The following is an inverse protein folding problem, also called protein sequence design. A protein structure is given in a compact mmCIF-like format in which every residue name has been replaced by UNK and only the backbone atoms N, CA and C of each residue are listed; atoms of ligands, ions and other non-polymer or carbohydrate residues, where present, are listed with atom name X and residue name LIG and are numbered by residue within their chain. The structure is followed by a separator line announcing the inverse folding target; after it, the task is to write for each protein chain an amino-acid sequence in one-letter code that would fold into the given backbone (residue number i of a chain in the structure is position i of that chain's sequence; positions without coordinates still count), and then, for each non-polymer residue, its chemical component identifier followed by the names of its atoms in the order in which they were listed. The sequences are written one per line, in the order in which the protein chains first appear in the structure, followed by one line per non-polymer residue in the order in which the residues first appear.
data_IF_834694848677
#
_entry.id   IF_834694848677
#
_cell.length_a   1.000
_cell.length_b   1.000
_cell.length_c   1.000
_cell.angle_alpha   90.00
_cell.angle_beta   90.00
_cell.angle_gamma   90.00
#
_symmetry.space_group_name_H-M   'P 1'
#
loop_
_entity.id
_entity.type
_entity.pdbx_description
1 polymer ?
#
# COMPACT_ATOMS: atom_id res chain seq x y z
N UNK A 1 4.74 21.39 23.68
CA UNK A 1 4.31 21.50 22.27
C UNK A 1 4.89 23.01 22.10
N UNK A 2 6.18 23.26 21.05
CA UNK A 2 6.77 24.44 21.19
C UNK A 2 5.64 25.18 20.37
N UNK A 3 5.54 26.95 20.45
CA UNK A 3 4.74 27.75 20.21
C UNK A 3 4.56 27.24 18.56
N UNK A 4 5.57 26.86 17.76
CA UNK A 4 5.79 27.18 16.31
C UNK A 4 4.97 26.05 15.92
N UNK A 5 4.47 25.21 16.41
CA UNK A 5 3.18 23.81 15.75
C UNK A 5 2.10 24.02 16.05
N UNK A 6 1.53 25.06 17.05
CA UNK A 6 0.06 25.62 17.11
C UNK A 6 -0.69 25.44 16.48
N UNK A 7 -2.17 25.05 16.22
CA UNK A 7 -3.12 24.55 15.09
C UNK A 7 -3.22 26.16 14.80
N UNK A 8 -3.18 27.53 15.51
CA UNK A 8 -3.69 28.73 15.05
C UNK A 8 -2.30 29.04 14.28
N UNK A 9 -1.00 28.32 14.59
CA UNK A 9 0.13 29.21 13.54
C UNK A 9 0.32 28.61 12.44
N UNK A 10 -0.09 27.00 12.43
CA UNK A 10 -0.29 26.22 11.14
C UNK A 10 -0.84 26.64 10.39
N UNK A 11 -2.51 27.38 10.81
CA UNK A 11 -3.29 28.14 10.10
C UNK A 11 -2.66 29.58 9.30
N UNK A 12 -2.47 30.09 10.37
CA UNK A 12 -1.31 31.05 9.49
C UNK A 12 -0.48 31.03 8.57
N UNK A 13 0.10 30.39 8.69
CA UNK A 13 1.16 30.19 7.83
C UNK A 13 0.71 29.47 6.22
N UNK A 14 0.09 28.32 6.55
CA UNK A 14 -0.98 28.24 5.56
C UNK A 14 -2.07 29.28 4.53
N UNK A 15 -2.46 30.32 5.56
CA UNK A 15 -3.42 31.34 4.87
C UNK A 15 -2.14 32.15 3.78
N UNK A 16 -1.67 32.21 4.87
CA UNK A 16 -0.26 33.26 4.07
C UNK A 16 0.57 32.86 2.91
N UNK A 17 0.34 31.73 3.13
CA UNK A 17 1.56 30.63 1.46
C UNK A 17 0.09 30.76 0.40
N UNK A 18 -0.82 30.30 1.14
CA UNK A 18 -2.35 30.33 -0.27
C UNK A 18 -2.51 31.70 -0.77
N UNK A 19 -2.68 33.16 0.22
CA UNK A 19 -2.73 33.84 -0.64
C UNK A 19 -1.67 34.63 -1.59
N UNK A 20 -0.23 33.89 -1.14
CA UNK A 20 0.80 34.64 -2.03
C UNK A 20 0.69 33.73 -3.22
N UNK A 21 -0.08 32.41 -3.10
CA UNK A 21 -0.33 32.02 -4.16
C UNK A 21 -0.98 32.44 -5.04
N UNK A 22 -1.71 32.46 -4.71
CA UNK A 22 -3.26 33.36 -5.56
C UNK A 22 -3.14 34.44 -5.94
N UNK A 23 -1.45 35.35 -5.79
CA UNK A 23 -1.37 37.04 -6.18
C UNK A 23 -0.28 36.39 -6.95
N UNK A 24 0.43 35.69 -7.61
CA UNK A 24 1.41 35.13 -8.37
C UNK A 24 0.91 34.15 -9.46
N UNK A 25 -0.38 33.53 -8.82
CA UNK A 25 -0.76 32.81 -10.42
C UNK A 25 -1.84 33.89 -10.91
N UNK A 26 -2.09 35.23 -10.51
CA UNK A 26 -3.05 35.89 -11.65
C UNK A 26 -2.13 37.79 -11.13
N UNK A 27 -1.48 37.84 -12.34
CA UNK A 27 -1.24 39.01 -12.08
C UNK A 27 -2.29 40.12 -13.29
N UNK A 28 -1.80 40.84 -12.06
CA UNK A 28 -2.92 42.41 -12.62
C UNK A 28 -1.90 43.83 -12.18
N UNK A 29 -2.33 44.46 -13.96
CA UNK A 29 -1.61 46.05 -14.07
C UNK A 29 -1.89 47.04 -13.52
N UNK A 30 -2.98 46.81 -12.95
CA UNK A 30 -3.89 48.08 -12.10
C UNK A 30 -3.69 47.97 -10.60
N UNK A 31 -2.72 48.71 -9.71
CA UNK A 31 -2.50 48.69 -8.21
C UNK A 31 -3.43 49.09 -7.29
N UNK A 32 -4.91 49.59 -7.80
CA UNK A 32 -6.27 49.57 -7.40
C UNK A 32 -6.29 48.33 -6.58
N UNK A 33 -6.85 47.64 -7.68
CA UNK A 33 -7.51 46.17 -7.87
C UNK A 33 -6.12 45.44 -7.38
N UNK A 34 -5.20 45.36 -7.44
CA UNK A 34 -4.30 44.65 -6.28
C UNK A 34 -4.32 45.03 -4.99
N UNK A 35 -4.42 46.37 -4.38
CA UNK A 35 -4.59 47.04 -3.24
C UNK A 35 -5.87 46.18 -2.61
N UNK A 36 -7.17 46.27 -3.33
CA UNK A 36 -8.40 46.06 -3.08
C UNK A 36 -8.44 44.40 -3.22
N UNK A 37 -7.83 43.55 -3.82
CA UNK A 37 -7.45 41.92 -4.12
C UNK A 37 -6.59 41.70 -2.59
N UNK A 38 -5.79 42.26 -2.30
CA UNK A 38 -5.21 41.90 -1.23
C UNK A 38 -5.61 42.07 0.19
N UNK A 39 -6.16 43.43 0.51
CA UNK A 39 -7.47 43.93 1.39
C UNK A 39 -8.45 42.28 1.62
N UNK A 40 -8.99 42.70 0.35
CA UNK A 40 -10.02 41.02 0.41
C UNK A 40 -9.80 39.92 0.82
N UNK A 41 -8.61 39.51 0.48
CA UNK A 41 -7.98 38.25 0.89
C UNK A 41 -7.42 38.16 2.22
N UNK A 42 -6.73 39.08 3.04
CA UNK A 42 -6.44 39.28 4.49
C UNK A 42 -7.36 39.38 5.48
N UNK A 43 -8.46 41.17 5.10
CA UNK A 43 -8.99 41.10 5.86
C UNK A 43 -10.90 40.42 5.35
N UNK A 44 -10.88 39.92 4.59
CA UNK A 44 -12.48 39.38 4.03
C UNK A 44 -12.53 37.67 5.00
N UNK A 45 -13.60 37.86 6.47
CA UNK A 45 -14.45 36.97 6.10
C UNK A 45 -14.56 35.65 5.67
N UNK A 46 -13.90 34.49 5.68
CA UNK A 46 -14.90 33.52 5.40
C UNK A 46 -14.55 33.25 3.42
N UNK A 47 -13.47 34.14 2.93
CA UNK A 47 -13.47 34.69 1.53
C UNK A 47 -12.48 33.27 0.70
N UNK A 48 -11.28 32.74 2.07
CA UNK A 48 -10.52 31.81 1.44
C UNK A 48 -10.51 30.84 2.21
N UNK A 49 -10.56 31.22 3.77
CA UNK A 49 -10.41 30.00 4.96
C UNK A 49 -11.57 30.62 5.60
N UNK A 50 -11.91 29.25 6.69
CA UNK A 50 -12.54 29.79 7.58
C UNK A 50 -12.16 28.96 8.82
N UNK A 51 -12.42 29.69 10.10
CA UNK A 51 -11.83 29.10 11.33
C UNK A 51 -11.87 27.55 11.85
N UNK A 52 -11.09 26.89 11.76
CA UNK A 52 -10.89 25.45 11.84
C UNK A 52 -12.32 24.99 12.82
N UNK A 53 -12.77 24.02 12.35
CA UNK A 53 -13.60 23.01 13.23
C UNK A 53 -12.76 21.95 13.84
N UNK A 54 -12.92 22.39 15.38
CA UNK A 54 -12.06 21.22 16.07
C UNK A 54 -13.38 20.31 16.50
N UNK A 55 -12.98 19.53 16.09
CA UNK A 55 -14.21 18.16 16.51
C UNK A 55 -13.61 16.85 17.36
N UNK A 56 -13.30 16.42 18.63
CA UNK A 56 -13.10 15.57 18.83
C UNK A 56 -14.11 14.53 18.35
N UNK A 57 -13.36 13.52 17.65
CA UNK A 57 -14.33 12.22 17.18
C UNK A 57 -14.03 11.40 18.48
N UNK A 58 -15.58 10.67 18.65
CA UNK A 58 -15.68 10.23 19.74
C UNK A 58 -14.77 8.66 19.66
N UNK A 59 -14.48 7.93 20.62
CA UNK A 59 -13.62 6.93 20.19
C UNK A 59 -14.43 5.71 20.18
N UNK A 60 -14.57 4.56 19.17
CA UNK A 60 -15.39 3.72 19.23
C UNK A 60 -15.34 2.77 20.20
N UNK A 61 -16.51 2.28 21.04
CA UNK A 61 -16.01 0.82 21.79
C UNK A 61 -15.34 -0.07 21.61
N UNK A 62 -14.29 -0.43 22.33
CA UNK A 62 -13.32 -1.48 21.99
C UNK A 62 -13.58 -2.37 23.02
N UNK A 63 -13.78 -3.63 22.61
CA UNK A 63 -13.59 -5.23 22.98
C UNK A 63 -11.87 -5.32 23.90
N UNK A 64 -11.78 -5.78 24.83
CA UNK A 64 -10.85 -6.16 25.80
C UNK A 64 -9.54 -6.76 25.07
N UNK A 65 -10.02 -7.78 24.38
CA UNK A 65 -9.21 -8.53 23.34
C UNK A 65 -9.98 -9.57 22.65
N UNK A 66 -9.10 -10.08 21.57
CA UNK A 66 -9.48 -11.08 20.79
C UNK A 66 -9.62 -12.73 21.81
N UNK A 67 -9.38 -13.04 22.79
CA UNK A 67 -9.13 -13.80 23.60
C UNK A 67 -10.99 -14.34 23.99
N UNK A 68 -11.54 -13.33 24.18
CA UNK A 68 -12.64 -12.97 24.61
C UNK A 68 -14.00 -13.08 23.50
N UNK A 69 -13.57 -13.14 22.56
CA UNK A 69 -14.28 -13.07 21.13
C UNK A 69 -14.51 -14.41 20.78
N UNK A 70 -15.82 -14.88 20.56
CA UNK A 70 -16.36 -16.53 20.20
C UNK A 70 -16.16 -16.49 18.57
N UNK A 71 -15.11 -17.21 17.76
CA UNK A 71 -14.48 -17.67 16.31
C UNK A 71 -13.77 -18.94 16.89
N UNK A 72 -13.75 -19.30 15.59
CA UNK A 72 -12.89 -20.36 15.40
C UNK A 72 -11.37 -20.41 15.82
N UNK A 73 -11.07 -21.48 16.42
CA UNK A 73 -9.36 -21.08 17.06
C UNK A 73 -8.65 -21.01 16.29
N UNK A 74 -9.06 -21.57 15.39
CA UNK A 74 -7.74 -20.87 14.34
C UNK A 74 -7.70 -19.45 14.21
N UNK A 75 -8.68 -18.89 13.72
CA UNK A 75 -9.32 -17.41 13.13
C UNK A 75 -8.71 -16.26 14.83
N UNK A 76 -8.94 -17.21 15.51
CA UNK A 76 -8.47 -16.13 17.08
C UNK A 76 -7.28 -16.43 17.15
N UNK A 77 -6.56 -17.41 17.46
CA UNK A 77 -5.45 -17.65 17.29
C UNK A 77 -4.48 -16.83 16.77
N UNK A 78 -4.41 -16.88 15.06
CA UNK A 78 -3.98 -16.09 14.14
C UNK A 78 -4.01 -14.11 14.45
N UNK A 79 -5.41 -14.04 14.82
CA UNK A 79 -5.47 -12.46 14.78
C UNK A 79 -4.89 -12.09 16.19
N UNK A 80 -4.95 -12.71 17.26
CA UNK A 80 -4.15 -12.73 18.23
C UNK A 80 -2.51 -12.53 18.16
N UNK A 81 -1.82 -13.75 17.46
CA UNK A 81 -0.53 -13.66 16.85
C UNK A 81 0.12 -12.51 16.10
N UNK A 82 -1.04 -11.89 14.99
CA UNK A 82 -0.67 -11.03 14.35
C UNK A 82 -0.92 -9.92 14.92
N UNK A 83 -1.84 -9.67 15.85
CA UNK A 83 -1.72 -8.24 17.00
C UNK A 83 -0.49 -8.15 17.82
N UNK A 84 -0.12 -8.94 18.20
CA UNK A 84 1.48 -9.28 18.74
C UNK A 84 2.73 -8.50 17.90
N UNK A 85 2.60 -9.09 16.89
CA UNK A 85 3.43 -8.89 15.90
C UNK A 85 3.77 -7.46 15.72
N UNK A 86 2.44 -6.50 15.34
CA UNK A 86 2.57 -5.22 15.54
C UNK A 86 2.08 -4.79 13.79
N UNK A 87 1.69 -6.05 12.95
CA UNK A 87 1.38 -5.55 11.30
C UNK A 87 0.24 -5.10 11.10
N UNK A 88 -0.33 -4.25 12.00
CA UNK A 88 -1.41 -3.56 11.64
C UNK A 88 -2.65 -4.00 11.75
N UNK A 89 -2.99 -5.04 13.05
CA UNK A 89 -4.14 -5.72 13.34
C UNK A 89 -3.58 -5.32 14.98
N UNK A 90 -4.77 -4.91 15.70
CA UNK A 90 -4.62 -4.34 16.69
C UNK A 90 -5.17 -5.28 17.88
N UNK A 91 -4.48 -5.01 19.04
CA UNK A 91 -4.99 -6.52 20.16
C UNK A 91 -6.11 -6.26 20.64
N UNK A 92 -6.94 -4.82 20.55
CA UNK A 92 -8.21 -3.79 21.10
C UNK A 92 -9.28 -4.30 19.75
N UNK A 93 -9.95 -5.22 19.50
CA UNK A 93 -10.73 -4.70 18.16
C UNK A 93 -12.02 -3.91 18.70
N UNK A 94 -12.47 -3.12 17.98
CA UNK A 94 -13.92 -2.77 18.34
C UNK A 94 -15.00 -3.29 18.02
N UNK A 95 -16.36 -3.19 18.65
CA UNK A 95 -17.29 -3.69 19.13
C UNK A 95 -17.45 -4.45 17.82
N UNK A 96 -17.80 -3.22 16.70
CA UNK A 96 -18.39 -3.38 15.19
C UNK A 96 -17.40 -4.58 14.58
N UNK A 97 -16.06 -4.60 14.71
CA UNK A 97 -15.13 -5.44 14.06
C UNK A 97 -15.16 -6.90 14.46
N UNK A 98 -15.54 -6.69 15.72
CA UNK A 98 -16.30 -8.11 16.65
C UNK A 98 -17.31 -8.60 16.26
N UNK A 99 -18.64 -8.15 15.81
CA UNK A 99 -19.56 -8.47 15.35
C UNK A 99 -19.98 -8.71 14.31
N UNK A 100 -18.56 -8.09 13.25
CA UNK A 100 -18.61 -8.60 11.92
C UNK A 100 -17.79 -9.74 12.11
N UNK A 101 -17.00 -10.17 12.41
CA UNK A 101 -16.08 -11.27 12.79
C UNK A 101 -17.19 -12.68 12.96
N UNK A 102 -18.38 -12.23 14.10
CA UNK A 102 -18.81 -13.20 14.44
C UNK A 102 -20.09 -13.73 13.69
N UNK A 103 -20.76 -12.80 12.85
CA UNK A 103 -21.49 -12.60 12.25
C UNK A 103 -21.07 -13.31 10.48
N UNK A 104 -19.86 -13.20 9.90
CA UNK A 104 -19.08 -13.89 9.21
C UNK A 104 -19.07 -15.51 9.34
N UNK A 105 -18.25 -15.51 10.79
CA UNK A 105 -17.58 -17.06 10.50
C UNK A 105 -18.46 -17.94 11.50
N UNK A 106 -19.51 -17.20 12.08
CA UNK A 106 -20.26 -18.22 13.56
C UNK A 106 -21.85 -18.45 12.71
N UNK A 107 -22.01 -17.10 11.88
CA UNK A 107 -23.28 -16.94 11.29
C UNK A 107 -23.57 -16.80 9.85
N UNK A 108 -22.43 -17.39 9.44
CA UNK A 108 -22.10 -17.33 8.02
C UNK A 108 -23.17 -16.20 6.94
N UNK A 109 -23.06 -15.20 7.03
CA UNK A 109 -23.71 -13.99 7.09
C UNK A 109 -22.53 -12.92 5.61
N UNK A 110 -22.97 -12.55 4.99
CA UNK A 110 -22.75 -11.28 4.26
C UNK A 110 -23.14 -9.74 5.26
N UNK A 111 -21.86 -9.07 5.01
CA UNK A 111 -21.58 -8.29 5.63
C UNK A 111 -22.18 -6.63 5.01
N UNK A 112 -22.67 -5.88 5.74
CA UNK A 112 -22.94 -4.55 5.38
C UNK A 112 -21.99 -3.80 6.56
N UNK A 113 -20.84 -3.17 6.38
CA UNK A 113 -20.47 -2.06 7.68
C UNK A 113 -20.88 -0.16 7.48
N UNK A 114 -21.72 -0.03 8.08
CA UNK A 114 -21.99 1.41 8.37
C UNK A 114 -21.84 1.87 9.49
N UNK A 115 -20.73 2.33 9.38
CA UNK A 115 -19.36 3.36 10.64
C UNK A 115 -19.52 4.53 10.00
N UNK A 116 -18.63 5.58 11.03
CA UNK A 116 -18.07 7.06 10.38
C UNK A 116 -16.56 6.41 9.83
N UNK A 117 -16.28 7.82 9.16
CA UNK A 117 -14.59 7.65 8.59
C UNK A 117 -13.47 7.67 10.60
N UNK A 118 -12.56 6.90 10.17
CA UNK A 118 -11.50 6.28 11.29
C UNK A 118 -12.29 5.40 12.00
N UNK A 119 -13.15 4.68 11.42
CA UNK A 119 -13.77 3.86 12.82
C UNK A 119 -13.24 2.16 12.75
N UNK A 120 -11.52 2.08 11.72
CA UNK A 120 -11.88 0.67 11.46
C UNK A 120 -12.10 0.18 10.56
N UNK A 121 -13.40 0.19 10.18
CA UNK A 121 -14.24 -0.24 9.01
C UNK A 121 -13.26 -1.06 8.19
N UNK A 122 -11.29 -0.78 7.69
CA UNK A 122 -10.86 -1.69 7.14
C UNK A 122 -10.75 -3.10 8.18
N UNK A 123 -10.55 -2.89 8.97
CA UNK A 123 -9.96 -4.56 9.61
C UNK A 123 -11.34 -5.18 9.21
N UNK A 124 -12.78 -4.93 9.54
CA UNK A 124 -13.37 -5.61 9.17
C UNK A 124 -14.04 -6.38 8.12
N UNK A 125 -13.08 -5.60 7.22
CA UNK A 125 -13.57 -6.72 5.61
C UNK A 125 -12.39 -7.56 5.76
N UNK A 126 -10.87 -6.75 6.59
CA UNK A 126 -9.64 -7.82 6.43
C UNK A 126 -9.75 -8.56 6.89
N UNK A 127 -9.98 -8.45 8.41
CA UNK A 127 -9.73 -9.78 9.54
C UNK A 127 -10.89 -11.44 8.77
N UNK A 128 -11.58 -11.08 8.30
CA UNK A 128 -12.67 -11.88 7.68
C UNK A 128 -11.84 -12.57 6.64
N UNK A 129 -10.81 -12.01 5.92
CA UNK A 129 -10.02 -12.47 4.56
C UNK A 129 -8.91 -13.48 5.33
N UNK A 130 -8.42 -12.53 6.00
CA UNK A 130 -6.87 -13.56 6.83
C UNK A 130 -7.59 -14.37 7.72
N UNK A 131 -8.73 -14.72 8.19
CA UNK A 131 -9.51 -15.97 8.84
C UNK A 131 -9.60 -16.51 8.05
N UNK A 132 -10.29 -16.51 6.65
CA UNK A 132 -10.30 -17.48 5.48
C UNK A 132 -9.07 -18.29 5.15
N UNK A 133 -7.90 -17.02 4.65
CA UNK A 133 -6.84 -17.43 4.24
C UNK A 133 -5.73 -18.69 4.80
N UNK A 134 -6.27 -18.43 6.60
CA UNK A 134 -5.90 -18.82 7.82
C UNK A 134 -6.09 -20.22 7.62
N UNK A 135 -7.95 -20.72 7.42
CA UNK A 135 -8.34 -21.63 7.41
C UNK A 135 -8.11 -22.59 6.58
N UNK A 136 -8.11 -21.85 4.72
CA UNK A 136 -7.63 -22.28 3.92
C UNK A 136 -6.32 -23.03 4.13
N UNK A 137 -4.90 -22.66 4.87
CA UNK A 137 -3.56 -22.87 4.45
C UNK A 137 -3.70 -24.23 5.92
N UNK A 138 -4.70 -24.34 7.05
CA UNK A 138 -4.63 -25.40 7.64
C UNK A 138 -5.29 -26.53 7.40
N UNK A 139 -6.75 -26.51 6.34
CA UNK A 139 -8.00 -27.71 6.05
C UNK A 139 -7.26 -27.75 4.97
N UNK A 140 -6.80 -27.28 3.95
CA UNK A 140 -6.65 -27.76 2.33
C UNK A 140 -5.34 -27.11 2.02
N UNK A 141 -4.13 -27.19 2.46
CA UNK A 141 -2.85 -26.94 2.28
C UNK A 141 -2.31 -27.29 0.61
N UNK A 142 -3.33 -28.09 -0.20
CA UNK A 142 -2.82 -28.32 -1.31
C UNK A 142 -3.91 -27.26 -2.20
N UNK A 143 -4.59 -26.58 -2.07
CA UNK A 143 -5.18 -25.41 -2.56
C UNK A 143 -4.46 -24.69 -2.25
N UNK A 144 -4.05 -24.23 -0.99
CA UNK A 144 -2.94 -23.49 -1.07
C UNK A 144 -2.01 -23.49 -1.65
N UNK A 145 -1.74 -24.50 -2.90
CA UNK A 145 -0.16 -24.26 -3.50
C UNK A 145 -0.65 -24.24 -5.21
N UNK A 146 -1.81 -23.99 -5.36
CA UNK A 146 -2.89 -23.67 -6.49
C UNK A 146 -2.89 -21.86 -6.81
N UNK A 147 -2.51 -21.49 -7.70
CA UNK A 147 -2.80 -20.02 -8.36
C UNK A 147 -4.58 -19.96 -8.72
N UNK A 148 -4.76 -18.80 -7.97
CA UNK A 148 -5.65 -18.43 -7.60
C UNK A 148 -6.16 -17.41 -6.78
N UNK A 149 -7.53 -16.67 -7.17
CA UNK A 149 -7.57 -15.63 -6.40
C UNK A 149 -8.52 -15.97 -5.35
N UNK A 150 -8.30 -15.31 -3.89
CA UNK A 150 -8.52 -15.95 -2.66
C UNK A 150 -9.90 -14.18 -2.11
N UNK A 151 -9.13 -13.16 -2.54
CA UNK A 151 -9.83 -12.14 -1.99
C UNK A 151 -9.87 -10.98 -3.43
N UNK A 152 -10.85 -10.24 -3.97
CA UNK A 152 -10.50 -8.98 -4.12
C UNK A 152 -11.24 -7.95 -3.11
N UNK A 153 -10.46 -6.95 -3.66
CA UNK A 153 -10.76 -5.30 -2.44
C UNK A 153 -10.75 -4.40 -4.20
N UNK A 154 -12.02 -4.02 -4.36
CA UNK A 154 -12.57 -2.90 -4.56
C UNK A 154 -12.50 -1.82 -4.06
N UNK A 155 -11.28 -0.63 -4.71
CA UNK A 155 -11.62 0.56 -4.39
C UNK A 155 -12.04 1.82 -5.53
N UNK A 156 -12.81 2.88 -5.01
CA UNK A 156 -13.14 3.91 -6.10
C UNK A 156 -11.70 4.94 -6.39
N UNK A 157 -10.92 4.87 -5.70
CA UNK A 157 -9.55 5.86 -5.95
C UNK A 157 -8.30 5.07 -5.94
N UNK A 158 -7.55 5.60 -7.19
CA UNK A 158 -5.83 5.01 -7.05
C UNK A 158 -5.16 5.18 -5.73
N UNK A 159 -5.94 6.17 -5.38
CA UNK A 159 -5.00 6.85 -3.85
C UNK A 159 -5.34 5.85 -2.93
N UNK A 160 -6.63 5.46 -2.53
CA UNK A 160 -6.77 4.49 -1.68
C UNK A 160 -6.39 2.96 -1.99
N UNK A 161 -6.00 2.64 -2.94
CA UNK A 161 -5.41 1.58 -3.23
C UNK A 161 -4.04 1.21 -3.05
N UNK A 162 -2.91 2.67 -3.45
CA UNK A 162 -2.12 2.59 -2.67
C UNK A 162 -2.13 2.85 -1.29
N UNK A 163 -2.83 3.38 -0.58
CA UNK A 163 -3.02 3.37 1.21
C UNK A 163 -2.69 2.58 1.35
N UNK A 164 -3.84 1.23 0.61
CA UNK A 164 -3.97 -0.19 1.44
C UNK A 164 -3.25 -0.86 1.39
N UNK A 165 -2.56 -1.02 -0.61
CA UNK A 165 -1.48 -1.87 -0.57
C UNK A 165 -0.18 -1.37 0.85
N UNK A 166 0.28 -0.53 1.06
CA UNK A 166 0.64 -0.22 2.27
C UNK A 166 0.71 -0.36 3.61
N UNK A 167 -0.66 -1.19 3.97
CA UNK A 167 -1.13 -1.58 4.68
C UNK A 167 -0.78 -3.18 5.00
N UNK A 168 -0.91 -3.49 3.25
CA UNK A 168 -0.78 -5.09 3.17
C UNK A 168 0.74 -5.54 2.95
N UNK A 169 1.87 -4.23 2.69
CA UNK A 169 2.74 -4.69 2.53
C UNK A 169 3.31 -4.68 4.10
N UNK A 170 2.65 -3.79 5.09
CA UNK A 170 3.66 -4.16 6.28
C UNK A 170 2.82 -5.52 7.22
N UNK A 171 1.24 -5.99 6.87
CA UNK A 171 0.74 -6.83 7.21
C UNK A 171 2.16 -8.94 6.27
N UNK A 172 2.33 -8.71 5.07
CA UNK A 172 2.36 -9.57 4.61
C UNK A 172 3.88 -9.21 4.14
N UNK A 173 4.69 -8.36 4.31
CA UNK A 173 6.23 -7.95 4.53
C UNK A 173 6.67 -8.79 5.63
N UNK A 174 6.44 -8.71 6.68
CA UNK A 174 6.66 -9.58 8.16
C UNK A 174 6.30 -10.83 7.13
N UNK A 175 7.41 -11.69 7.81
CA UNK A 175 7.66 -12.89 7.55
C UNK A 175 7.28 -14.09 8.66
N UNK A 176 6.98 -13.59 9.73
CA UNK A 176 6.33 -14.38 10.94
C UNK A 176 4.67 -14.41 10.52
N UNK A 177 4.36 -12.95 9.73
CA UNK A 177 2.70 -12.91 9.73
C UNK A 177 2.70 -13.83 8.63
N UNK A 178 3.40 -13.79 7.33
CA UNK A 178 3.42 -14.18 6.09
C UNK A 178 3.48 -16.11 6.75
N UNK A 179 4.16 -16.52 7.36
CA UNK A 179 4.38 -17.63 7.41
C UNK A 179 2.83 -18.14 8.31
N UNK A 180 2.61 -17.17 9.62
CA UNK A 180 0.96 -17.28 10.37
C UNK A 180 0.37 -17.72 9.42
N UNK A 181 0.34 -17.33 8.21
CA UNK A 181 -1.60 -17.23 7.63
C UNK A 181 -0.80 -18.14 6.69
N UNK A 182 0.22 -18.48 6.12
CA UNK A 182 0.31 -19.22 5.02
C UNK A 182 0.47 -21.19 5.37
N UNK A 183 0.80 -21.00 6.97
CA UNK A 183 0.85 -22.31 7.74
C UNK A 183 2.45 -23.19 6.48
N UNK A 184 2.58 -24.45 6.74
CA UNK A 184 3.45 -25.05 6.19
C UNK A 184 3.15 -25.40 4.42
N UNK A 185 2.18 -24.44 3.88
CA UNK A 185 2.48 -24.80 2.20
C UNK A 185 3.44 -24.58 2.00
N UNK A 186 4.31 -24.25 1.87
CA UNK A 186 5.73 -24.28 0.87
C UNK A 186 5.94 -22.65 0.28
N UNK A 187 4.64 -22.40 -0.05
CA UNK A 187 4.35 -20.35 -0.33
C UNK A 187 3.75 -20.03 0.58
N UNK A 188 3.66 -18.14 0.07
CA UNK A 188 3.28 -17.21 0.95
C UNK A 188 1.87 -17.22 -0.24
N UNK A 189 0.50 -16.50 0.96
CA UNK A 189 -0.09 -15.74 -0.03
C UNK A 189 0.38 -14.35 -0.80
N UNK A 190 -0.35 -14.06 -1.90
CA UNK A 190 0.21 -13.05 -2.57
C UNK A 190 -0.98 -12.10 -2.96
N UNK A 191 -0.28 -10.61 -2.50
CA UNK A 191 -1.06 -9.58 -2.63
C UNK A 191 -0.61 -8.60 -4.17
N UNK A 192 -1.70 -7.95 -4.74
CA UNK A 192 -0.80 -6.84 -6.03
C UNK A 192 -2.31 -5.65 -5.69
N UNK A 193 -1.74 -5.10 -6.83
CA UNK A 193 -3.22 -4.20 -7.04
C UNK A 193 -3.16 -3.45 -8.71
N UNK A 194 -4.23 -3.43 -8.92
CA UNK A 194 -4.60 -3.33 -10.09
C UNK A 194 -5.02 -1.70 -10.23
N UNK A 195 -4.01 -0.53 -10.59
CA UNK A 195 -3.92 0.77 -10.26
C UNK A 195 -3.95 1.33 -11.65
N UNK A 196 -3.94 0.96 -12.71
CA UNK A 196 -3.39 1.15 -14.12
C UNK A 196 -2.23 1.88 -14.61
N UNK A 197 -1.21 1.48 -13.44
CA UNK A 197 -0.27 1.80 -13.23
C UNK A 197 0.97 0.62 -13.92
N UNK A 198 0.30 -0.76 -13.74
CA UNK A 198 0.95 -2.03 -14.25
C UNK A 198 1.86 -1.60 -15.71
N UNK A 199 3.22 -1.86 -15.96
CA UNK A 199 3.86 -1.58 -17.03
C UNK A 199 3.06 -1.95 -18.25
N UNK A 200 2.93 -2.87 -18.42
CA UNK A 200 1.77 -2.69 -19.74
C UNK A 200 0.87 -3.69 -20.06
N UNK A 201 -0.17 -3.95 -20.66
CA UNK A 201 -1.31 -4.91 -20.92
C UNK A 201 -0.45 -6.31 -21.98
N UNK A 202 -1.48 -7.41 -21.62
CA UNK A 202 -0.92 -8.47 -23.18
C UNK A 202 0.14 -9.58 -22.77
N UNK A 203 0.22 -10.29 -23.06
CA UNK A 203 1.53 -10.82 -23.12
C UNK A 203 2.79 -10.40 -23.04
N UNK A 204 4.10 -10.26 -22.47
CA UNK A 204 5.09 -10.28 -21.97
C UNK A 204 5.95 -10.47 -23.41
N UNK A 205 6.73 -9.66 -23.69
CA UNK A 205 7.85 -9.44 -24.73
C UNK A 205 9.38 -8.80 -24.63
N UNK A 206 10.43 -9.07 -24.95
CA UNK A 206 11.78 -9.16 -24.53
C UNK A 206 11.72 -6.96 -24.86
N UNK A 207 10.65 -6.70 -25.76
CA UNK A 207 10.98 -5.64 -26.06
C UNK A 207 10.29 -4.41 -24.81
N UNK A 208 8.95 -5.06 -24.88
CA UNK A 208 8.69 -4.47 -23.66
C UNK A 208 8.83 -4.10 -21.88
N UNK A 209 9.47 -5.75 -21.90
CA UNK A 209 10.31 -6.06 -20.52
C UNK A 209 11.68 -4.75 -20.80
N UNK A 210 12.15 -4.80 -21.89
CA UNK A 210 13.16 -3.51 -22.14
C UNK A 210 12.44 -2.41 -21.74
N UNK A 211 11.59 -1.86 -22.19
CA UNK A 211 10.92 -0.41 -22.61
C UNK A 211 10.28 -0.34 -21.24
N UNK A 212 9.75 -1.04 -20.26
CA UNK A 212 8.63 -0.36 -19.62
C UNK A 212 9.25 -1.29 -17.54
N UNK A 213 9.97 -2.05 -18.24
CA UNK A 213 10.10 -3.09 -16.50
C UNK A 213 11.05 -2.65 -16.32
N UNK A 214 12.42 -3.14 -17.29
CA UNK A 214 14.03 -2.44 -17.44
C UNK A 214 14.22 -0.47 -16.52
N UNK A 215 13.76 0.40 -16.98
CA UNK A 215 13.91 1.22 -16.12
C UNK A 215 13.47 1.39 -14.75
N UNK A 216 12.07 0.88 -14.44
CA UNK A 216 11.60 0.86 -13.20
C UNK A 216 12.34 -0.02 -12.26
N UNK A 217 13.23 -0.54 -12.54
CA UNK A 217 14.46 -1.45 -11.74
C UNK A 217 15.91 -0.85 -11.99
N UNK A 218 16.47 -0.42 -12.89
CA UNK A 218 17.63 0.17 -13.15
C UNK A 218 17.73 1.95 -12.57
N UNK A 219 16.38 2.56 -12.62
CA UNK A 219 16.45 4.12 -12.23
C UNK A 219 15.89 4.10 -10.36
N UNK A 220 15.02 2.94 -10.85
CA UNK A 220 14.24 3.56 -8.79
C UNK A 220 15.03 1.88 -7.92
N UNK A 221 14.58 0.77 -8.45
CA UNK A 221 15.37 -0.18 -7.28
C UNK A 221 15.99 -0.82 -7.29
N UNK A 222 17.45 -0.26 -8.21
CA UNK A 222 18.85 -0.82 -8.32
C UNK A 222 19.29 0.38 -7.98
N UNK A 223 18.69 1.24 -7.54
CA UNK A 223 19.86 3.24 -8.00
C UNK A 223 19.98 3.49 -6.09
N UNK A 224 21.41 3.49 -5.91
CA UNK A 224 21.75 3.62 -4.75
C UNK A 224 21.20 4.91 -3.89
N UNK A 225 20.43 5.88 -4.40
CA UNK A 225 19.55 7.02 -3.98
C UNK A 225 18.32 6.42 -3.25
N UNK A 226 17.65 5.35 -3.92
CA UNK A 226 16.38 4.39 -3.18
C UNK A 226 17.09 3.40 -2.36
N UNK A 227 18.25 2.48 -2.50
CA UNK A 227 18.38 1.12 -1.80
C UNK A 227 19.44 2.02 -0.76
N UNK A 228 19.61 3.28 -0.43
CA UNK A 228 19.87 3.37 0.71
C UNK A 228 19.26 4.21 2.00
N UNK A 229 17.90 3.78 1.32
CA UNK A 229 16.51 4.67 2.07
C UNK A 229 15.91 3.67 2.41
N UNK A 230 15.88 1.95 1.68
CA UNK A 230 15.41 0.98 1.68
C UNK A 230 14.40 0.54 2.95
N UNK A 231 15.20 0.49 3.91
CA UNK A 231 14.73 -0.02 5.30
C UNK A 231 13.71 1.29 5.69
N UNK A 232 14.05 2.86 5.23
CA UNK A 232 12.29 3.57 5.79
C UNK A 232 11.63 3.55 5.14
N UNK A 233 11.74 2.84 3.71
CA UNK A 233 10.78 2.77 2.83
C UNK A 233 9.75 1.81 3.13
N UNK A 234 10.58 0.16 3.73
CA UNK A 234 9.83 -0.82 4.11
C UNK A 234 9.12 -0.62 5.43
N UNK A 235 9.61 0.30 6.37
CA UNK A 235 8.42 0.07 7.48
C UNK A 235 7.60 1.36 7.03
N UNK A 236 7.80 2.63 5.95
CA UNK A 236 6.67 2.82 5.66
C UNK A 236 5.03 2.27 4.57
N UNK A 237 5.58 0.87 4.68
CA UNK A 237 5.05 0.32 2.83
C UNK A 237 5.25 0.59 2.11
N UNK A 238 6.23 1.65 1.83
CA UNK A 238 6.38 1.99 0.24
C UNK A 238 7.19 1.47 -0.63
N UNK A 239 7.91 0.00 -0.30
CA UNK A 239 8.93 -1.06 -0.89
C UNK A 239 8.35 -2.06 -0.80
N UNK A 240 8.18 -2.98 -2.12
CA UNK A 240 7.73 -4.08 -2.13
C UNK A 240 8.40 -5.02 -1.72
N UNK A 241 7.40 -6.07 -0.85
CA UNK A 241 6.91 -6.96 -0.20
C UNK A 241 7.65 -8.41 -0.92
N UNK A 242 8.85 -8.26 -1.74
CA UNK A 242 9.57 -9.10 -2.91
C UNK A 242 10.67 -9.22 -2.92
N UNK A 243 11.49 -10.26 -3.15
CA UNK A 243 12.80 -10.18 -3.23
C UNK A 243 13.34 -9.83 -5.09
N UNK A 244 13.19 -8.21 -4.93
CA UNK A 244 13.50 -7.57 -5.96
C UNK A 244 14.80 -8.11 -7.12
N UNK A 245 15.93 -8.41 -6.18
CA UNK A 245 17.25 -9.14 -7.04
C UNK A 245 16.49 -10.69 -7.69
N UNK A 246 16.39 -11.11 -6.86
CA UNK A 246 16.08 -12.38 -7.41
C UNK A 246 14.40 -12.68 -8.58
N UNK A 247 13.67 -12.00 -8.34
CA UNK A 247 12.92 -11.50 -9.10
C UNK A 247 13.24 -10.80 -10.75
N UNK A 248 14.06 -9.91 -10.44
CA UNK A 248 14.62 -9.25 -11.68
C UNK A 248 15.79 -10.04 -12.31
N UNK A 249 16.73 -10.85 -11.84
CA UNK A 249 17.56 -11.79 -11.99
C UNK A 249 18.89 -11.30 -12.90
N UNK A 250 19.41 -9.85 -12.72
CA UNK A 250 20.42 -8.87 -13.73
C UNK A 250 21.32 -9.83 -13.60
N UNK A 251 22.01 -10.66 -12.85
CA UNK A 251 23.10 -11.99 -13.49
C UNK A 251 22.96 -13.13 -14.48
N UNK A 252 21.86 -13.25 -14.71
CA UNK A 252 21.43 -14.02 -15.94
C UNK A 252 21.62 -13.16 -17.33
N UNK A 253 21.67 -11.81 -17.49
CA UNK A 253 22.22 -11.10 -18.21
C UNK A 253 23.69 -11.54 -19.08
N UNK A 254 23.72 -11.49 -20.34
CA UNK A 254 24.83 -11.73 -21.07
C UNK A 254 25.33 -10.84 -22.07
N UNK A 255 26.37 -10.72 -22.58
CA UNK A 255 27.00 -10.12 -23.27
C UNK A 255 27.43 -10.93 -24.69
N UNK A 256 27.35 -10.21 -25.88
CA UNK A 256 27.32 -11.01 -27.36
C UNK A 256 27.56 -9.45 -28.19
N UNK A 257 28.72 -10.01 -29.07
CA UNK A 257 28.99 -8.98 -30.00
C UNK A 257 28.20 -8.53 -30.80
N UNK A 258 28.58 -6.99 -32.05
CA UNK A 258 27.85 -7.08 -33.09
C UNK A 258 28.74 -8.13 -34.06
N UNK A 259 27.80 -8.68 -34.62
CA UNK A 259 28.55 -9.53 -35.68
C UNK A 259 28.95 -8.83 -36.94
N UNK A 260 28.55 -7.58 -37.43
CA UNK A 260 28.59 -6.42 -38.62
C UNK A 260 28.28 -5.17 -38.37
N UNK A 261 28.55 -3.93 -39.33
CA UNK A 261 28.72 -3.01 -39.19
C UNK A 261 29.48 -2.26 -38.49
N UNK A 262 29.46 -0.47 -38.33
CA UNK A 262 30.15 0.35 -37.65
C UNK A 262 30.37 0.14 -36.10
N UNK A 263 30.16 -0.67 -35.48
CA UNK A 263 30.03 -0.82 -34.49
C UNK A 263 30.51 -2.42 -34.13
N UNK A 264 30.82 -3.24 -35.13
CA UNK A 264 31.55 -5.01 -35.51
C UNK A 264 32.81 -4.40 -33.85
N UNK A 265 32.09 -6.45 -33.44
CA UNK A 265 32.95 -6.22 -32.57
C UNK A 265 33.09 -5.52 -30.65
N UNK A 266 31.99 -4.69 -30.84
CA UNK A 266 31.90 -4.08 -29.62
C UNK A 266 30.42 -5.41 -29.23
N UNK A 267 30.51 -4.66 -27.58
CA UNK A 267 29.71 -5.45 -27.06
C UNK A 267 28.58 -4.93 -26.93
N UNK A 268 27.06 -5.93 -26.99
CA UNK A 268 25.82 -5.58 -26.85
C UNK A 268 25.09 -6.41 -25.38
N UNK A 269 24.42 -6.05 -24.50
CA UNK A 269 23.97 -6.78 -23.53
C UNK A 269 22.44 -7.55 -24.66
N UNK A 270 22.59 -8.85 -23.65
CA UNK A 270 21.78 -10.00 -23.90
C UNK A 270 20.78 -10.09 -22.59
N UNK A 271 19.35 -9.23 -22.47
CA UNK A 271 19.13 -9.39 -21.43
C UNK A 271 18.28 -10.63 -21.07
N UNK A 272 17.69 -11.82 -22.04
CA UNK A 272 17.74 -12.85 -21.87
C UNK A 272 15.90 -12.75 -20.76
N UNK A 273 15.28 -11.98 -20.86
CA UNK A 273 14.18 -11.76 -20.27
C UNK A 273 12.94 -12.92 -20.40
N UNK A 274 13.14 -14.14 -20.70
CA UNK A 274 12.60 -15.53 -20.71
C UNK A 274 12.75 -16.09 -19.23
N UNK A 275 13.95 -16.02 -18.58
CA UNK A 275 14.80 -16.55 -17.46
C UNK A 275 14.80 -15.30 -16.34
N UNK A 276 14.21 -13.91 -16.79
CA UNK A 276 14.16 -13.30 -15.75
C UNK A 276 12.59 -12.58 -15.64
N UNK A 277 12.48 -12.20 -14.65
CA UNK A 277 10.55 -11.10 -13.76
C UNK A 277 9.74 -12.36 -13.44
N UNK A 278 10.72 -13.34 -12.62
CA UNK A 278 9.61 -14.48 -12.20
C UNK A 278 9.95 -14.63 -10.87
N UNK A 279 8.64 -14.52 -10.22
CA UNK A 279 8.22 -14.70 -9.15
C UNK A 279 8.40 -16.00 -8.33
N UNK A 280 8.85 -15.63 -7.07
CA UNK A 280 9.52 -16.58 -6.21
C UNK A 280 8.62 -17.65 -5.23
N UNK A 281 8.73 -18.65 -4.80
CA UNK A 281 7.65 -19.44 -3.54
C UNK A 281 7.97 -18.23 -2.46
N UNK A 282 8.84 -17.79 -2.19
CA UNK A 282 8.84 -16.94 -1.14
C UNK A 282 8.31 -15.14 -1.02
N UNK A 283 7.98 -14.98 -2.04
CA UNK A 283 7.50 -13.90 -2.70
C UNK A 283 6.48 -13.46 -2.21
N UNK A 284 5.74 -12.71 -1.81
CA UNK A 284 4.15 -11.81 -0.86
C UNK A 284 3.64 -11.18 -2.41
N UNK A 285 3.94 -10.19 -2.35
CA UNK A 285 3.39 -9.18 -3.64
C UNK A 285 4.20 -9.31 -5.04
N UNK A 286 3.03 -9.45 -5.53
CA UNK A 286 2.78 -9.41 -7.46
C UNK A 286 3.31 -8.21 -8.21
N UNK A 287 4.33 -7.87 -8.47
CA UNK A 287 4.59 -6.57 -9.46
C UNK A 287 4.54 -6.85 -10.83
N UNK A 288 4.73 -8.01 -11.24
CA UNK A 288 4.02 -8.54 -12.82
C UNK A 288 2.76 -9.65 -12.51
N UNK A 289 2.42 -9.78 -13.63
CA UNK A 289 1.84 -10.80 -14.01
C UNK A 289 2.49 -11.91 -14.01
#
# INVERSE_FOLDING_TARGET
MSEKYSIQNMLAVLNRTFIAYLEMQYHIKDESLIRERHQMLTQGENIISRSPFIEATPVYEQVQSFQKVDLPNIVKDTLIKLSDLNVGIYPKPYHHQVEALHAFFNDHKDLIISTGTGSGKTESFLMPVLGNLTIEASERPDSVKLPGCRALLLYPLNALVNDQLGRLRKLFGNIEAAKLISGNSGRYFRFGAYNSRTPYPGQRSNAKDSQYIQPLFEDYYNNPSFLNRKDQLETMGKWPSKNLSSFYAKHLETKTQFKSGKRAGEYRPVHNWKDRLKTQAEDRELLTR
#
